data_IF_861194180295
#
_entry.id   IF_861194180295
#
_cell.length_a   1.000
_cell.length_b   1.000
_cell.length_c   1.000
_cell.angle_alpha   90.00
_cell.angle_beta   90.00
_cell.angle_gamma   90.00
#
_symmetry.space_group_name_H-M   'P 1'
#
loop_
_entity.id
_entity.type
_entity.pdbx_description
1 polymer ?
#
# COMPACT_ATOMS: atom_id res chain seq x y z
N UNK A 1 18.33 5.94 1.08
CA UNK A 1 16.78 6.57 1.79
C UNK A 1 17.24 5.43 3.15
N UNK A 2 18.01 4.69 3.73
CA UNK A 2 18.57 3.65 4.66
C UNK A 2 19.13 5.07 5.63
N UNK A 3 20.63 5.83 5.18
CA UNK A 3 20.85 6.51 6.21
C UNK A 3 20.53 8.02 6.49
N UNK A 4 19.70 8.21 5.82
CA UNK A 4 18.47 9.55 5.92
C UNK A 4 17.00 8.97 7.08
N UNK A 5 16.55 7.91 7.47
CA UNK A 5 15.73 7.30 8.06
C UNK A 5 16.56 7.16 9.43
N UNK A 6 18.28 6.79 9.88
CA UNK A 6 19.25 6.54 10.21
C UNK A 6 19.42 7.78 11.08
N UNK A 7 19.85 8.47 10.63
CA UNK A 7 19.96 9.67 10.61
C UNK A 7 19.21 11.09 11.48
N UNK A 8 17.78 10.90 10.66
CA UNK A 8 16.31 11.26 11.70
C UNK A 8 15.87 10.34 12.57
N UNK A 9 16.07 9.99 12.97
CA UNK A 9 15.43 8.96 13.58
C UNK A 9 16.49 8.77 15.15
N UNK A 10 17.70 7.70 14.69
CA UNK A 10 18.79 7.82 15.48
C UNK A 10 19.41 9.14 16.33
N UNK A 11 20.09 9.06 17.51
CA UNK A 11 21.02 9.40 18.37
C UNK A 11 22.73 8.56 17.94
N UNK A 12 22.31 8.02 17.69
CA UNK A 12 23.37 6.75 17.17
C UNK A 12 22.62 5.72 16.64
N UNK A 13 23.39 5.16 15.52
CA UNK A 13 23.30 3.88 14.71
C UNK A 13 24.85 3.67 13.74
N UNK A 14 24.99 2.47 13.30
CA UNK A 14 26.06 1.98 12.57
C UNK A 14 25.16 0.56 12.33
N UNK A 15 26.03 0.21 10.67
CA UNK A 15 26.35 -1.01 9.62
C UNK A 15 26.05 -2.24 11.05
N UNK A 16 25.69 -3.17 10.58
CA UNK A 16 25.76 -4.34 11.01
C UNK A 16 26.57 -5.65 10.34
N UNK A 17 27.01 -6.25 11.30
CA UNK A 17 27.94 -7.48 10.37
C UNK A 17 27.31 -8.47 9.58
N UNK A 18 27.73 -9.07 9.09
CA UNK A 18 27.13 -9.60 7.44
C UNK A 18 26.36 -10.68 8.44
N UNK A 19 26.71 -11.34 9.51
CA UNK A 19 25.86 -12.59 10.26
C UNK A 19 24.46 -11.87 10.87
N UNK A 20 24.19 -11.02 10.74
CA UNK A 20 22.76 -10.51 11.49
C UNK A 20 22.00 -10.82 10.21
N UNK A 21 20.69 -10.42 10.75
CA UNK A 21 19.28 -10.84 9.72
C UNK A 21 18.45 -9.13 9.43
N UNK A 22 19.60 -8.39 10.14
CA UNK A 22 19.18 -6.72 9.87
C UNK A 22 20.90 -6.22 9.72
N UNK A 23 20.40 -5.30 8.22
CA UNK A 23 22.05 -5.02 7.46
C UNK A 23 22.53 -3.51 8.37
N UNK A 24 21.51 -3.05 9.68
CA UNK A 24 21.64 -1.82 9.90
C UNK A 24 20.84 -1.68 11.45
N UNK A 25 21.46 -1.13 12.34
CA UNK A 25 21.11 -0.80 13.15
C UNK A 25 20.72 0.50 14.25
N UNK A 26 20.20 0.77 14.89
CA UNK A 26 20.15 2.32 15.94
C UNK A 26 19.39 2.28 16.99
N UNK A 27 19.56 3.40 17.84
CA UNK A 27 18.89 4.17 19.05
C UNK A 27 18.25 5.41 18.93
N UNK A 28 16.74 5.36 19.41
CA UNK A 28 16.71 6.57 19.34
C UNK A 28 16.40 7.53 20.33
N UNK A 29 16.25 9.05 20.75
CA UNK A 29 16.83 9.69 22.43
C UNK A 29 15.85 9.09 23.22
N UNK A 30 14.51 7.97 22.75
CA UNK A 30 14.02 7.40 23.97
C UNK A 30 14.60 6.31 24.48
N UNK A 31 15.88 5.56 23.91
CA UNK A 31 16.54 4.10 24.38
C UNK A 31 15.78 3.41 23.78
N UNK A 32 14.86 4.04 22.41
CA UNK A 32 14.30 2.88 21.40
C UNK A 32 14.88 2.04 20.70
N UNK A 33 15.39 0.77 20.70
CA UNK A 33 16.04 -0.24 19.72
C UNK A 33 15.38 0.08 17.99
N UNK A 34 15.97 0.77 16.95
CA UNK A 34 15.64 0.48 15.71
C UNK A 34 16.52 -0.76 14.68
N UNK A 35 15.92 -1.56 14.07
CA UNK A 35 16.89 -1.98 12.89
C UNK A 35 16.34 -2.02 12.14
N UNK A 36 16.99 -1.90 11.05
CA UNK A 36 16.60 -2.21 9.22
C UNK A 36 16.92 -3.53 8.77
N UNK A 37 15.82 -4.17 8.31
CA UNK A 37 15.94 -5.57 7.59
C UNK A 37 15.56 -4.76 5.90
N UNK A 38 16.05 -5.91 5.41
CA UNK A 38 15.58 -5.73 3.39
C UNK A 38 14.46 -6.28 3.13
N UNK A 39 14.32 -7.51 3.63
CA UNK A 39 13.13 -8.24 3.72
C UNK A 39 12.16 -8.53 4.93
N UNK A 40 10.92 -8.64 4.47
CA UNK A 40 10.15 -9.17 5.43
C UNK A 40 10.41 -10.62 6.83
N UNK A 41 10.90 -11.30 5.73
CA UNK A 41 11.24 -12.71 6.00
C UNK A 41 12.25 -12.64 6.74
N UNK A 42 12.84 -11.47 7.25
CA UNK A 42 14.04 -11.76 7.89
C UNK A 42 13.73 -10.99 9.44
N UNK A 43 12.48 -9.95 9.36
CA UNK A 43 12.25 -9.26 10.69
C UNK A 43 11.29 -10.62 11.69
N UNK A 44 11.96 -10.66 12.79
CA UNK A 44 11.01 -12.16 14.11
C UNK A 44 10.02 -11.41 14.07
N UNK A 45 9.68 -13.16 14.18
CA UNK A 45 7.79 -14.13 14.05
C UNK A 45 7.57 -13.35 15.43
N UNK A 46 7.32 -12.01 16.12
CA UNK A 46 6.32 -11.84 17.47
C UNK A 46 4.85 -10.90 17.20
N UNK A 47 4.65 -11.07 17.90
CA UNK A 47 3.64 -10.17 17.99
C UNK A 47 3.64 -8.66 17.50
N UNK A 48 2.55 -7.78 16.33
CA UNK A 48 3.99 -7.04 15.70
C UNK A 48 2.20 -6.20 15.46
N UNK A 49 3.27 -4.70 15.46
CA UNK A 49 2.38 -3.80 14.67
C UNK A 49 2.71 -3.25 13.15
N UNK A 50 2.16 -3.75 11.55
CA UNK A 50 2.92 -3.25 10.42
C UNK A 50 2.09 -1.91 10.01
N UNK A 51 2.56 -1.14 9.66
CA UNK A 51 2.28 -0.12 8.93
C UNK A 51 3.01 0.28 7.88
N UNK A 52 2.10 -0.03 6.42
CA UNK A 52 2.11 0.41 5.00
C UNK A 52 2.10 1.26 4.61
N UNK A 53 2.49 2.95 4.48
CA UNK A 53 1.87 4.30 4.21
C UNK A 53 2.56 4.22 3.02
N UNK A 54 1.92 4.64 1.64
CA UNK A 54 2.53 4.74 -0.09
C UNK A 54 3.37 3.53 0.06
N UNK A 55 3.16 2.21 -0.10
CA UNK A 55 4.39 1.39 -0.45
C UNK A 55 3.60 0.45 -1.20
N UNK A 56 2.36 0.24 -1.42
CA UNK A 56 2.22 -0.89 -2.49
C UNK A 56 2.28 -0.02 -3.87
N UNK A 57 1.77 1.32 -3.98
CA UNK A 57 1.22 1.85 -5.21
C UNK A 57 3.02 2.05 -6.29
N UNK A 58 4.09 2.13 -5.76
CA UNK A 58 5.12 1.77 -5.87
C UNK A 58 6.10 0.27 -6.35
N UNK A 59 5.33 -0.46 -6.03
CA UNK A 59 5.33 -2.00 -6.52
C UNK A 59 5.46 -2.77 -8.13
N UNK A 60 6.16 -3.03 -8.45
CA UNK A 60 6.21 -3.46 -10.24
C UNK A 60 4.81 -4.50 -9.97
N UNK A 61 3.94 -3.95 -11.48
CA UNK A 61 2.73 -4.00 -11.49
C UNK A 61 2.99 -5.23 -13.44
N UNK A 62 2.32 -5.80 -13.35
CA UNK A 62 1.95 -6.68 -15.12
C UNK A 62 0.42 -5.89 -15.16
N UNK A 63 0.84 -5.41 -16.73
CA UNK A 63 -0.88 -4.82 -17.02
C UNK A 63 -1.15 -6.03 -17.93
N UNK A 64 -2.55 -5.94 -18.10
CA UNK A 64 -3.28 -7.43 -18.77
C UNK A 64 -4.34 -6.40 -19.19
N UNK A 65 -4.57 -7.25 -20.89
CA UNK A 65 -5.80 -6.58 -21.71
C UNK A 65 -6.38 -7.96 -22.25
N UNK A 66 -7.82 -7.66 -21.82
CA UNK A 66 -8.71 -8.66 -22.63
C UNK A 66 -9.31 -8.59 -24.08
N UNK A 67 -8.81 -9.16 -25.00
CA UNK A 67 -8.79 -9.51 -26.00
C UNK A 67 -10.38 -10.52 -26.49
N UNK A 68 -10.48 -10.39 -28.25
CA UNK A 68 -11.38 -11.72 -28.37
C UNK A 68 -10.33 -13.04 -28.18
N UNK A 69 -9.47 -13.08 -27.83
CA UNK A 69 -8.47 -14.13 -27.95
C UNK A 69 -8.24 -14.50 -26.73
N UNK A 70 -8.78 -13.77 -25.53
CA UNK A 70 -8.65 -14.00 -24.14
C UNK A 70 -7.77 -13.22 -23.56
N UNK A 71 -7.17 -12.77 -22.48
CA UNK A 71 -6.01 -12.11 -21.87
C UNK A 71 -4.45 -12.10 -22.67
N UNK A 72 -4.58 -11.01 -22.77
CA UNK A 72 -3.23 -10.67 -23.13
C UNK A 72 -2.52 -9.41 -22.23
N UNK A 73 -0.88 -9.85 -22.13
CA UNK A 73 -0.19 -8.92 -21.56
C UNK A 73 0.49 -8.17 -22.15
N UNK A 74 0.04 -6.46 -21.60
CA UNK A 74 1.26 -5.39 -22.09
C UNK A 74 2.29 -5.39 -21.61
N UNK A 75 3.17 -5.34 -22.56
CA UNK A 75 5.13 -5.21 -23.19
C UNK A 75 4.96 -4.37 -22.96
N UNK A 76 6.33 -3.89 -22.50
CA UNK A 76 7.40 -2.83 -23.20
C UNK A 76 8.31 -3.11 -24.40
N UNK A 77 8.17 -2.53 -25.42
CA UNK A 77 8.89 -2.79 -26.67
C UNK A 77 9.50 -1.61 -27.32
N UNK A 78 10.44 -1.43 -28.01
CA UNK A 78 11.51 -0.56 -28.82
C UNK A 78 10.51 -0.47 -30.40
N UNK A 79 10.70 0.82 -30.76
CA UNK A 79 10.38 1.21 -31.78
C UNK A 79 11.78 1.35 -32.89
N UNK A 80 10.84 1.46 -34.43
CA UNK A 80 12.46 1.21 -35.37
C UNK A 80 13.09 2.94 -35.12
N UNK A 81 12.48 3.63 -34.61
CA UNK A 81 13.72 4.90 -34.05
C UNK A 81 14.18 5.22 -32.47
N UNK A 82 13.92 3.72 -32.08
CA UNK A 82 14.57 3.61 -30.38
C UNK A 82 13.72 4.00 -29.20
N UNK A 83 12.38 4.30 -29.81
CA UNK A 83 11.31 5.00 -28.73
C UNK A 83 10.60 4.13 -27.67
N UNK A 84 10.69 3.71 -26.72
CA UNK A 84 9.69 2.79 -25.73
C UNK A 84 8.39 2.97 -26.11
N UNK A 85 7.89 1.45 -26.20
CA UNK A 85 6.06 1.93 -26.66
C UNK A 85 5.66 0.28 -26.23
N UNK A 86 4.22 0.72 -25.95
CA UNK A 86 3.13 -0.50 -25.30
C UNK A 86 3.23 -1.35 -26.47
N UNK A 87 3.55 -2.39 -26.33
CA UNK A 87 2.61 -3.81 -27.22
C UNK A 87 1.98 -4.96 -26.39
N UNK A 88 1.03 -5.25 -27.12
CA UNK A 88 -0.07 -6.44 -26.44
C UNK A 88 0.84 -7.72 -27.25
N UNK A 89 1.06 -8.60 -26.11
CA UNK A 89 1.63 -10.10 -26.41
C UNK A 89 1.11 -10.90 -27.30
N UNK A 90 1.25 -11.65 -28.67
CA UNK A 90 1.17 -12.32 -29.54
C UNK A 90 -0.15 -13.33 -29.05
N UNK A 91 0.38 -13.96 -27.89
CA UNK A 91 0.05 -14.86 -27.26
C UNK A 91 -0.47 -14.86 -25.98
N UNK A 92 -0.80 -16.07 -25.19
CA UNK A 92 -0.85 -16.23 -23.53
C UNK A 92 0.54 -15.89 -22.80
N UNK A 93 1.09 -14.99 -22.17
CA UNK A 93 2.46 -15.27 -21.32
C UNK A 93 1.87 -16.00 -20.15
N UNK A 94 3.42 -16.78 -19.75
CA UNK A 94 3.17 -17.34 -17.73
C UNK A 94 2.49 -16.22 -16.96
N UNK A 95 2.53 -15.33 -17.11
CA UNK A 95 1.76 -13.75 -16.43
C UNK A 95 0.59 -14.12 -16.11
N UNK A 96 -0.10 -13.87 -17.71
CA UNK A 96 -1.43 -14.07 -17.96
C UNK A 96 -1.95 -15.67 -16.75
N UNK A 97 -1.24 -16.37 -17.22
CA UNK A 97 -1.72 -17.79 -17.21
C UNK A 97 -1.47 -17.97 -15.17
N UNK A 98 -0.75 -17.23 -14.40
CA UNK A 98 -0.69 -17.11 -13.29
C UNK A 98 -1.55 -15.96 -12.49
N UNK A 99 -1.13 -15.21 -13.12
CA UNK A 99 -1.88 -14.05 -12.52
C UNK A 99 -3.48 -13.86 -12.60
N UNK A 100 -3.93 -14.18 -13.85
CA UNK A 100 -5.57 -13.79 -14.35
C UNK A 100 -6.05 -15.13 -14.69
N UNK A 101 -6.17 -15.49 -12.84
CA UNK A 101 -6.89 -16.35 -12.80
C UNK A 101 -7.95 -16.14 -11.35
N UNK A 102 -9.41 -16.74 -11.77
CA UNK A 102 -10.11 -17.10 -10.28
C UNK A 102 -9.63 -17.11 -8.76
N UNK A 103 -9.87 -16.07 -7.88
CA UNK A 103 -10.91 -14.73 -8.13
C UNK A 103 -10.45 -13.59 -8.75
N UNK A 104 -8.95 -13.57 -9.01
CA UNK A 104 -8.54 -12.49 -9.89
C UNK A 104 -9.28 -12.63 -11.60
N UNK A 105 -10.08 -12.96 -11.71
CA UNK A 105 -10.45 -13.26 -13.27
C UNK A 105 -11.69 -12.02 -13.11
N UNK A 106 -11.38 -11.33 -14.13
CA UNK A 106 -11.68 -9.99 -13.94
C UNK A 106 -12.73 -9.38 -14.25
N UNK A 107 -14.12 -10.38 -13.96
CA UNK A 107 -15.34 -10.26 -13.80
C UNK A 107 -15.78 -9.42 -15.36
N UNK A 108 -16.24 -8.08 -15.18
CA UNK A 108 -16.49 -7.64 -16.40
C UNK A 108 -15.42 -6.55 -17.16
N UNK A 109 -14.24 -6.37 -16.30
CA UNK A 109 -13.10 -5.53 -16.83
C UNK A 109 -12.25 -5.79 -18.10
N UNK A 110 -11.97 -5.26 -18.82
CA UNK A 110 -11.10 -5.15 -20.16
C UNK A 110 -9.79 -5.08 -19.75
N UNK A 111 -9.24 -4.39 -18.57
CA UNK A 111 -7.76 -4.14 -18.52
C UNK A 111 -7.73 -4.69 -16.88
N UNK A 112 -6.44 -5.26 -16.30
CA UNK A 112 -6.65 -5.63 -15.10
C UNK A 112 -4.75 -4.86 -14.91
N UNK A 113 -4.19 -4.35 -13.77
CA UNK A 113 -2.99 -4.15 -13.32
C UNK A 113 -3.21 -5.33 -12.08
N UNK A 114 -1.72 -6.25 -11.87
CA UNK A 114 -1.43 -7.00 -10.58
C UNK A 114 -0.13 -6.61 -10.39
N UNK A 115 0.08 -6.55 -8.91
CA UNK A 115 1.01 -6.57 -8.03
C UNK A 115 1.64 -8.34 -8.10
N UNK A 116 2.27 -8.89 -8.40
CA UNK A 116 2.78 -10.06 -8.19
C UNK A 116 3.80 -9.58 -6.72
N UNK A 117 4.62 -8.72 -6.24
CA UNK A 117 4.97 -8.80 -5.11
C UNK A 117 3.88 -7.87 -4.20
N UNK A 118 3.49 -7.63 -4.40
CA UNK A 118 2.26 -6.68 -3.57
C UNK A 118 1.57 -8.06 -2.79
N UNK A 119 1.02 -8.68 -3.54
CA UNK A 119 0.22 -9.94 -3.46
C UNK A 119 0.81 -10.61 -1.84
N UNK A 120 2.32 -10.98 -2.75
CA UNK A 120 3.18 -11.86 -1.34
C UNK A 120 3.35 -10.88 -0.49
N UNK A 121 3.69 -9.82 -0.31
CA UNK A 121 3.51 -9.10 0.92
C UNK A 121 2.47 -9.38 1.42
N UNK A 122 0.88 -8.80 1.14
CA UNK A 122 -0.09 -8.93 2.01
C UNK A 122 -0.40 -10.04 2.23
N UNK A 123 -0.38 -11.24 1.72
CA UNK A 123 -0.67 -12.46 2.12
C UNK A 123 0.60 -13.03 3.75
N UNK A 124 1.95 -12.54 3.20
CA UNK A 124 2.94 -13.42 4.37
C UNK A 124 2.58 -11.58 5.42
N UNK A 125 2.22 -10.34 5.44
CA UNK A 125 1.68 -9.67 6.78
C UNK A 125 0.19 -10.56 7.20
N UNK A 126 -0.51 -10.60 6.11
CA UNK A 126 -1.63 -11.85 7.16
C UNK A 126 -1.45 -12.46 7.59
N UNK A 127 -0.35 -14.03 6.95
CA UNK A 127 -0.24 -14.34 7.83
C UNK A 127 0.39 -15.00 9.12
N UNK A 128 1.58 -13.56 9.41
CA UNK A 128 2.12 -13.24 10.38
C UNK A 128 1.65 -12.74 11.83
N UNK A 129 0.09 -12.00 11.04
CA UNK A 129 -0.29 -11.23 12.34
C UNK A 129 -1.56 -12.47 12.22
N UNK A 130 -2.48 -13.21 12.04
CA UNK A 130 -2.80 -14.27 12.51
C UNK A 130 -2.36 -15.66 13.18
N UNK A 131 -0.77 -15.81 13.11
CA UNK A 131 -0.23 -16.70 13.48
C UNK A 131 0.53 -16.33 14.89
N UNK A 132 0.91 -14.79 14.69
CA UNK A 132 1.98 -14.37 15.85
C UNK A 132 1.05 -13.54 16.45
N UNK A 133 0.07 -12.84 16.00
CA UNK A 133 -0.88 -11.61 16.44
C UNK A 133 -0.06 -10.29 16.28
N UNK A 134 -1.22 -9.36 16.18
CA UNK A 134 -0.80 -8.16 16.16
C UNK A 134 -1.80 -7.52 15.32
N UNK A 135 -1.12 -6.18 14.36
CA UNK A 135 -2.41 -5.54 13.19
C UNK A 135 -1.49 -5.08 12.08
N UNK A 136 -2.00 -5.05 11.13
CA UNK A 136 -1.37 -4.32 10.32
C UNK A 136 -2.24 -3.52 9.35
N UNK A 137 -1.95 -2.33 9.28
CA UNK A 137 -2.33 -1.11 8.59
C UNK A 137 -1.78 -0.69 7.30
N UNK A 138 -2.62 -0.82 6.03
CA UNK A 138 -2.08 -0.57 5.21
C UNK A 138 -3.13 0.93 4.04
N UNK A 139 -2.43 1.97 3.76
CA UNK A 139 -2.94 2.88 3.59
C UNK A 139 -2.05 3.95 2.21
N UNK A 140 -2.65 3.56 1.11
CA UNK A 140 -2.25 3.64 -0.29
C UNK A 140 -3.34 4.43 -1.29
N UNK A 141 -3.02 5.25 -1.97
CA UNK A 141 -3.82 5.86 -3.45
C UNK A 141 -4.37 4.46 -3.93
N UNK A 142 -5.54 4.22 -4.35
CA UNK A 142 -5.90 2.43 -4.57
C UNK A 142 -7.38 2.91 -5.04
N UNK A 143 -8.06 1.75 -5.23
CA UNK A 143 -9.71 1.59 -6.01
C UNK A 143 -9.99 0.52 -4.80
N UNK A 144 -11.38 0.02 -5.24
CA UNK A 144 -11.26 -1.27 -4.60
C UNK A 144 -12.23 -2.34 -6.06
N UNK A 145 -11.43 -2.17 -6.65
CA UNK A 145 -11.55 -3.23 -8.33
C UNK A 145 -12.59 -2.37 -9.21
N UNK A 146 -12.41 -0.76 -9.21
CA UNK A 146 -13.61 -0.40 -9.54
C UNK A 146 -12.44 0.71 -11.33
N UNK A 147 -11.13 0.36 -10.77
CA UNK A 147 -10.20 0.92 -12.29
C UNK A 147 -9.94 -0.08 -12.79
N UNK A 148 -9.12 -0.07 -14.01
CA UNK A 148 -8.47 -0.61 -15.25
C UNK A 148 -6.99 -0.04 -15.27
N UNK A 149 -6.69 1.03 -15.85
CA UNK A 149 -5.98 1.63 -16.34
C UNK A 149 -5.52 2.81 -15.11
N UNK A 150 -4.48 2.36 -14.35
CA UNK A 150 -4.10 3.43 -13.26
C UNK A 150 -2.29 3.86 -13.38
N UNK A 151 -1.48 2.98 -14.37
CA UNK A 151 -0.20 3.42 -14.06
C UNK A 151 -0.02 4.51 -14.22
N UNK A 152 1.15 5.29 -14.00
CA UNK A 152 1.16 6.90 -13.87
C UNK A 152 2.81 6.95 -13.86
N UNK A 153 3.23 8.21 -14.09
CA UNK A 153 4.36 8.65 -13.87
C UNK A 153 4.38 10.21 -13.88
N UNK A 154 5.20 10.31 -12.50
CA UNK A 154 5.09 11.78 -12.06
C UNK A 154 6.54 12.54 -12.56
N UNK A 155 6.28 13.60 -13.12
CA UNK A 155 7.96 14.38 -12.92
C UNK A 155 7.88 15.77 -12.61
N UNK A 156 8.25 16.62 -11.51
CA UNK A 156 8.29 17.83 -11.47
C UNK A 156 6.71 18.23 -11.01
N UNK A 157 5.79 17.56 -10.34
CA UNK A 157 4.83 17.37 -9.90
C UNK A 157 3.73 17.47 -10.86
N UNK A 158 4.02 17.30 -12.29
CA UNK A 158 2.92 17.16 -13.59
C UNK A 158 3.13 15.21 -14.13
N UNK A 159 2.44 14.85 -14.11
CA UNK A 159 1.56 13.95 -14.99
C UNK A 159 2.28 13.57 -16.22
N UNK A 160 3.36 12.61 -16.36
CA UNK A 160 4.14 12.22 -17.72
C UNK A 160 3.56 11.24 -18.30
N UNK A 161 3.97 10.95 -19.20
CA UNK A 161 3.81 9.96 -20.12
C UNK A 161 5.38 8.92 -19.07
N UNK A 162 4.89 7.80 -18.53
CA UNK A 162 5.97 6.52 -18.41
C UNK A 162 7.09 6.34 -19.18
N UNK A 163 6.55 6.21 -20.58
CA UNK A 163 8.08 5.72 -21.20
C UNK A 163 8.90 6.58 -21.74
N UNK A 164 8.60 8.49 -21.88
CA UNK A 164 9.20 8.80 -21.85
C UNK A 164 11.03 9.34 -21.70
N UNK A 165 10.96 9.24 -20.21
CA UNK A 165 11.55 9.47 -19.41
C UNK A 165 12.10 8.20 -18.07
N UNK A 166 12.95 6.97 -18.58
CA UNK A 166 12.49 6.42 -17.63
C UNK A 166 13.77 6.26 -16.88
N UNK A 167 13.52 5.88 -15.61
CA UNK A 167 14.64 6.55 -14.53
C UNK A 167 14.76 8.08 -13.56
N UNK A 168 13.79 9.10 -14.88
CA UNK A 168 13.84 10.88 -14.39
C UNK A 168 12.69 11.09 -13.65
N UNK A 169 11.68 9.83 -13.87
CA UNK A 169 10.11 10.08 -13.47
C UNK A 169 9.77 8.86 -12.45
N UNK A 170 8.94 9.44 -11.28
CA UNK A 170 8.24 8.76 -10.73
C UNK A 170 7.30 8.16 -10.87
N UNK A 171 7.40 6.32 -10.76
CA UNK A 171 6.27 5.60 -11.45
C UNK A 171 5.48 5.04 -9.94
N UNK A 172 3.82 5.17 -10.14
CA UNK A 172 3.26 4.55 -9.34
C UNK A 172 1.86 4.37 -10.12
N UNK A 173 1.22 3.16 -9.39
CA UNK A 173 -0.05 2.60 -10.20
C UNK A 173 -0.65 2.42 -8.55
N UNK A 174 -2.14 2.72 -8.89
CA UNK A 174 -3.47 2.71 -8.02
C UNK A 174 -3.11 1.47 -7.50
N UNK A 175 -3.46 1.12 -6.14
CA UNK A 175 -3.50 -0.27 -5.30
C UNK A 175 -5.03 -0.93 -5.50
N UNK A 176 -5.43 -1.95 -6.47
CA UNK A 176 -6.23 -2.51 -6.19
C UNK A 176 -6.73 -3.07 -4.52
N UNK A 177 -7.19 -2.54 -3.76
CA UNK A 177 -7.45 -3.21 -2.22
C UNK A 177 -8.16 -4.57 -2.92
N UNK A 178 -8.62 -4.74 -3.59
CA UNK A 178 -9.61 -5.60 -3.93
C UNK A 178 -8.98 -7.12 -4.24
N UNK A 179 -7.95 -7.16 -4.79
CA UNK A 179 -6.92 -7.81 -5.15
C UNK A 179 -5.99 -8.27 -3.19
N UNK A 180 -5.54 -7.11 -3.07
CA UNK A 180 -5.00 -7.42 -1.53
C UNK A 180 -5.97 -8.30 -0.27
N UNK A 181 -7.16 -7.44 -0.30
CA UNK A 181 -8.05 -8.27 0.31
C UNK A 181 -8.27 -9.69 -0.02
N UNK A 182 -8.49 -9.91 -1.30
CA UNK A 182 -8.62 -11.44 -2.11
C UNK A 182 -7.65 -12.48 -1.37
N UNK A 183 -6.15 -11.83 -1.65
CA UNK A 183 -4.88 -12.32 -0.98
C UNK A 183 -4.49 -12.52 0.64
N UNK A 184 -5.01 -11.31 1.66
CA UNK A 184 -4.97 -11.93 3.04
C UNK A 184 -6.28 -12.23 3.32
N UNK A 185 -7.22 -12.66 2.43
CA UNK A 185 -8.58 -13.59 3.49
C UNK A 185 -8.24 -14.76 3.27
N UNK A 186 -9.45 -15.35 4.40
CA UNK A 186 -9.63 -16.79 4.40
C UNK A 186 -9.83 -17.44 3.07
N UNK A 187 -9.61 -18.47 2.57
CA UNK A 187 -9.98 -19.57 1.37
C UNK A 187 -10.67 -20.75 2.08
N UNK A 188 -11.59 -21.08 1.65
CA UNK A 188 -11.81 -22.34 2.24
C UNK A 188 -11.03 -23.42 1.84
N UNK A 189 -10.87 -24.29 2.85
CA UNK A 189 -9.46 -25.47 2.59
C UNK A 189 -8.21 -24.74 2.61
N UNK A 190 -8.13 -23.10 2.43
CA UNK A 190 -6.22 -22.86 2.97
C UNK A 190 -6.74 -22.28 4.41
N UNK A 191 -4.78 -22.49 4.73
CA UNK A 191 -4.57 -21.56 6.21
C UNK A 191 -5.27 -20.31 6.00
N UNK A 192 -6.13 -20.52 7.79
CA UNK A 192 -6.82 -18.77 7.67
C UNK A 192 -5.55 -18.09 7.85
N UNK A 193 -5.91 -16.61 6.82
CA UNK A 193 -4.97 -15.87 6.82
C UNK A 193 -5.13 -14.71 7.55
N UNK A 194 -6.06 -13.82 7.99
CA UNK A 194 -6.10 -12.67 8.57
C UNK A 194 -8.05 -12.37 8.36
N UNK A 195 -8.17 -11.47 9.58
CA UNK A 195 -9.84 -10.62 9.11
C UNK A 195 -9.27 -9.33 8.56
N UNK A 196 -9.84 -9.40 7.49
CA UNK A 196 -9.28 -8.22 6.62
C UNK A 196 -10.61 -7.35 6.36
N UNK A 197 -10.51 -6.00 7.24
CA UNK A 197 -11.39 -4.52 7.28
C UNK A 197 -11.41 -3.75 6.07
N UNK A 198 -12.29 -2.96 5.29
CA UNK A 198 -12.04 -2.43 4.61
C UNK A 198 -11.73 -2.61 2.94
N UNK A 199 -11.55 -1.95 2.10
CA UNK A 199 -10.94 -0.75 2.23
C UNK A 199 -11.85 0.62 2.90
N UNK A 200 -11.37 1.39 3.20
CA UNK A 200 -12.36 2.53 3.44
C UNK A 200 -11.25 3.97 3.14
N UNK A 201 -12.39 5.09 2.96
CA UNK A 201 -11.77 6.11 2.20
C UNK A 201 -10.91 7.35 3.54
N UNK A 202 -9.58 7.84 2.94
CA UNK A 202 -9.02 8.73 4.01
C UNK A 202 -9.75 9.36 4.82
N UNK A 203 -10.79 10.45 4.03
CA UNK A 203 -11.36 10.87 4.48
C UNK A 203 -12.82 10.76 6.02
N UNK A 204 -13.01 9.30 5.44
CA UNK A 204 -14.06 8.92 6.20
C UNK A 204 -13.19 7.97 7.52
N UNK A 205 -12.20 7.38 7.58
CA UNK A 205 -11.15 6.64 8.24
C UNK A 205 -10.76 8.10 9.58
N UNK A 206 -9.85 8.76 8.96
CA UNK A 206 -9.60 10.34 9.83
C UNK A 206 -10.91 11.18 10.51
N UNK A 207 -12.01 11.23 9.89
CA UNK A 207 -12.65 11.66 10.82
C UNK A 207 -13.90 10.97 11.79
N UNK A 208 -13.81 9.22 11.52
CA UNK A 208 -13.95 8.47 12.55
C UNK A 208 -12.74 8.67 13.55
N UNK A 209 -11.82 8.51 13.41
CA UNK A 209 -10.74 8.59 14.32
C UNK A 209 -10.49 10.15 15.01
N UNK A 210 -11.72 11.17 15.13
CA UNK A 210 -11.91 12.58 15.48
C UNK A 210 -10.64 13.43 15.07
N UNK A 211 -10.39 13.42 14.13
CA UNK A 211 -8.85 14.11 12.95
C UNK A 211 -9.27 15.52 13.40
N UNK A 212 -10.57 16.26 13.42
CA UNK A 212 -10.97 17.90 13.24
C UNK A 212 -10.63 17.99 14.86
N UNK A 213 -11.01 16.82 15.80
CA UNK A 213 -10.71 17.38 17.51
C UNK A 213 -9.15 17.85 17.35
N UNK A 214 -8.16 17.05 17.18
CA UNK A 214 -6.63 17.21 16.94
C UNK A 214 -6.64 18.27 16.10
N UNK A 215 -7.08 18.45 14.73
CA UNK A 215 -7.05 20.61 14.43
C UNK A 215 -7.07 21.33 15.21
N UNK A 216 -8.08 20.93 15.68
CA UNK A 216 -8.93 22.24 16.86
C UNK A 216 -7.68 22.74 17.82
N UNK A 217 -6.69 21.60 18.87
CA UNK A 217 -5.79 21.37 19.65
C UNK A 217 -5.02 21.67 19.35
N UNK A 218 -4.40 21.33 17.91
CA UNK A 218 -2.88 21.90 17.05
C UNK A 218 -3.04 23.69 16.75
N UNK A 219 -4.54 24.33 16.34
CA UNK A 219 -4.71 25.75 16.14
C UNK A 219 -4.27 26.42 17.44
N UNK A 220 -5.15 25.88 18.53
CA UNK A 220 -5.09 26.32 19.72
C UNK A 220 -3.29 26.73 20.35
N UNK A 221 -2.74 25.98 20.31
CA UNK A 221 -1.53 25.47 20.80
C UNK A 221 -0.52 25.96 19.26
N UNK A 222 -0.93 26.69 18.15
CA UNK A 222 0.47 27.63 17.44
C UNK A 222 0.21 28.80 17.62
N UNK A 223 1.66 29.20 17.71
CA UNK A 223 2.04 30.85 17.96
C UNK A 223 1.37 31.91 17.27
N UNK A 224 1.61 31.12 15.82
CA UNK A 224 1.32 32.20 14.91
C UNK A 224 0.12 32.17 13.60
N UNK A 225 -0.06 33.00 13.65
CA UNK A 225 -1.53 32.80 12.17
C UNK A 225 -1.24 32.09 11.07
N UNK A 226 0.04 32.46 10.59
CA UNK A 226 0.99 31.20 9.66
C UNK A 226 0.86 29.57 9.75
N UNK A 227 1.28 29.64 10.68
CA UNK A 227 1.08 27.91 11.34
C UNK A 227 -0.01 27.27 11.44
N UNK A 228 -1.04 28.03 12.28
CA UNK A 228 -2.45 27.75 11.85
C UNK A 228 -3.05 27.48 10.03
N UNK A 229 -2.62 28.46 9.69
CA UNK A 229 -2.99 28.35 8.32
C UNK A 229 -2.37 27.25 7.60
N UNK A 230 -1.00 27.12 8.02
CA UNK A 230 -0.49 25.70 7.36
C UNK A 230 -1.47 24.22 8.12
N UNK A 231 -1.45 24.47 9.46
CA UNK A 231 -1.97 22.98 9.65
C UNK A 231 -3.64 22.97 9.35
N UNK A 232 -3.92 24.26 8.91
CA UNK A 232 -5.67 24.39 8.32
C UNK A 232 -5.51 23.37 6.87
N UNK A 233 -4.52 23.90 6.03
CA UNK A 233 -4.51 23.83 4.95
C UNK A 233 -3.82 22.11 4.47
N UNK A 234 -3.18 21.79 5.24
CA UNK A 234 -2.66 19.94 5.32
C UNK A 234 -3.84 19.64 5.75
N UNK A 235 -4.61 19.82 6.91
CA UNK A 235 -5.83 18.39 7.18
C UNK A 235 -6.50 18.81 5.93
N UNK A 236 -7.25 20.17 5.43
CA UNK A 236 -8.32 19.90 4.27
C UNK A 236 -7.62 19.24 3.14
N UNK A 237 -6.11 18.90 2.92
CA UNK A 237 -5.56 18.54 1.63
C UNK A 237 -5.83 17.08 1.54
N UNK A 238 -5.78 16.70 3.12
CA UNK A 238 -6.30 15.13 3.72
C UNK A 238 -7.42 14.94 3.63
N UNK A 239 -8.64 15.84 4.02
CA UNK A 239 -9.71 15.45 3.91
C UNK A 239 -10.52 16.00 2.71
N UNK A 240 -10.03 16.86 1.74
CA UNK A 240 -10.72 17.27 0.50
C UNK A 240 -11.17 15.77 -0.33
N UNK A 241 -12.67 15.47 -0.63
CA UNK A 241 -12.53 14.49 -1.52
C UNK A 241 -12.16 15.25 -2.91
N UNK A 242 -11.83 15.56 -3.01
CA UNK A 242 -10.87 16.19 -4.56
C UNK A 242 -9.37 16.00 -4.46
N UNK A 243 -9.69 16.14 -3.28
CA UNK A 243 -7.50 15.77 -2.87
C UNK A 243 -7.53 14.27 -3.42
N UNK A 244 -7.08 14.19 -1.51
CA UNK A 244 -6.58 12.84 -0.93
C UNK A 244 -7.81 12.15 -0.50
N UNK A 245 -8.68 13.03 -0.04
CA UNK A 245 -9.99 12.52 1.10
C UNK A 245 -10.35 11.03 0.79
N UNK A 246 -10.72 11.16 -1.26
CA UNK A 246 -11.70 9.99 -1.70
C UNK A 246 -10.06 9.39 -2.19
N UNK A 247 -9.11 9.56 -2.71
CA UNK A 247 -8.19 8.73 -3.56
C UNK A 247 -7.65 7.71 -2.59
N UNK A 248 -7.09 7.90 -1.36
CA UNK A 248 -6.43 7.62 -0.71
C UNK A 248 -7.56 6.89 0.53
N UNK A 249 -6.96 5.55 0.51
CA UNK A 249 -7.70 4.27 1.14
C UNK A 249 -6.92 3.79 2.14
N UNK A 250 -7.80 3.19 3.68
CA UNK A 250 -6.68 2.35 4.35
C UNK A 250 -7.54 0.96 4.58
N UNK A 251 -6.97 -0.08 4.60
CA UNK A 251 -7.68 -1.66 4.85
C UNK A 251 -6.39 -1.88 5.88
N UNK A 252 -7.09 -2.92 7.08
CA UNK A 252 -6.20 -3.25 8.02
C UNK A 252 -7.03 -4.90 8.20
N UNK A 253 -5.64 -5.59 8.55
CA UNK A 253 -5.53 -7.10 8.75
C UNK A 253 -5.53 -7.25 10.39
N UNK A 254 -6.25 -7.86 11.03
CA UNK A 254 -6.41 -8.31 11.78
C UNK A 254 -6.46 -10.17 12.17
N UNK A 255 -6.14 -10.49 13.25
CA UNK A 255 -6.21 -12.19 13.19
C UNK A 255 -7.06 -12.41 13.66
N UNK A 256 -7.57 -13.67 12.88
CA UNK A 256 -8.87 -14.43 12.86
C UNK A 256 -9.51 -15.02 14.10
N UNK A 257 -8.41 -15.45 14.73
CA UNK A 257 -9.09 -15.11 16.73
C UNK A 257 -9.40 -14.09 17.68
N UNK A 258 -9.15 -12.62 16.79
CA UNK A 258 -10.69 -11.32 17.37
C UNK A 258 -11.80 -11.23 16.89
N UNK A 259 -12.21 -12.72 15.57
CA UNK A 259 -13.58 -12.46 14.78
C UNK A 259 -14.76 -12.19 16.07
N UNK A 260 -14.79 -12.52 16.92
CA UNK A 260 -15.73 -12.30 18.08
C UNK A 260 -15.53 -11.05 19.03
N UNK A 261 -14.41 -10.69 19.11
CA UNK A 261 -13.95 -9.24 19.63
C UNK A 261 -14.51 -8.36 18.73
N UNK A 262 -14.15 -8.18 17.34
CA UNK A 262 -14.28 -7.03 16.04
C UNK A 262 -15.88 -7.33 16.20
N UNK A 263 -16.61 -8.70 16.34
CA UNK A 263 -18.02 -8.05 16.18
C UNK A 263 -18.48 -7.56 16.98
N UNK A 264 -17.96 -7.80 18.26
CA UNK A 264 -18.60 -6.64 19.58
C UNK A 264 -18.08 -5.68 19.78
N UNK A 265 -17.18 -5.14 19.07
CA UNK A 265 -15.91 -3.99 19.20
C UNK A 265 -15.33 -3.86 17.92
N UNK A 266 -16.64 -3.02 16.76
CA UNK A 266 -15.49 -3.15 15.78
C UNK A 266 -14.58 -1.93 15.76
N UNK A 267 -13.61 -2.21 14.82
CA UNK A 267 -12.79 -1.63 14.90
C UNK A 267 -12.63 -0.04 14.23
N UNK A 268 -12.22 0.67 15.34
CA UNK A 268 -12.16 2.29 15.07
C UNK A 268 -11.36 2.62 13.37
N UNK A 269 -12.33 3.86 12.86
CA UNK A 269 -11.48 3.96 11.87
C UNK A 269 -12.37 3.52 10.74
N UNK A 270 -12.53 1.80 10.52
CA UNK A 270 -13.05 1.01 10.05
C UNK A 270 -14.78 1.00 9.88
N UNK A 271 -15.44 0.97 10.95
CA UNK A 271 -16.81 1.26 11.16
C UNK A 271 -17.84 1.84 11.79
N UNK A 272 -18.72 2.45 11.29
CA UNK A 272 -19.58 3.50 11.76
C UNK A 272 -19.90 3.63 13.72
N UNK A 273 -19.68 4.41 13.58
CA UNK A 273 -19.95 4.61 15.22
C UNK A 273 -21.32 4.60 15.33
N UNK A 274 -21.95 3.34 15.95
CA UNK A 274 -23.45 3.41 15.92
C UNK A 274 -23.59 4.50 17.13
#
# INVERSE_FOLDING_TARGET
>A
MLQMQANRLCVSHRDSGIDMPYNHEGETAGGIKIYWYNDLKKVPNNFSWYIAHEFFDVLPIHKFEHTEKGWREILIDIDEAGKLQYRISANETQSVKVLVRPPLDAGDRMHVEVSPRGLGIARQLASRVDQYGGLALIADYGHDGDKEDTFRAFHKHKVVDPLENPGLSDLTADVDFSQLRIAASMRPGEENYAIVVGPVKQLQFLERLQAEVRLKMLIDSAETDEAKEKVKAAYNMLVDPKQMGERFKFMAFYPSAMSKILDKYPPLGFSTLK
#
